data_IF_451395881888
#
_entry.id   IF_451395881888
#
_cell.length_a   1.000
_cell.length_b   1.000
_cell.length_c   1.000
_cell.angle_alpha   90.00
_cell.angle_beta   90.00
_cell.angle_gamma   90.00
#
_symmetry.space_group_name_H-M   'P 1'
#
loop_
_entity.id
_entity.type
_entity.pdbx_description
1 polymer ?
#
# COMPACT_ATOMS: atom_id res chain seq x y z
N UNK A 1 -2.20 1.29 -11.50
CA UNK A 1 -1.07 2.09 -11.72
C UNK A 1 -1.31 3.50 -11.12
N UNK A 2 -0.62 3.81 -9.85
CA UNK A 2 -0.56 5.10 -9.35
C UNK A 2 0.63 5.82 -9.83
N UNK A 3 0.98 5.91 -11.19
CA UNK A 3 1.87 7.15 -11.30
C UNK A 3 2.20 8.44 -10.57
N UNK A 4 3.03 8.52 -9.90
CA UNK A 4 3.54 9.45 -9.46
C UNK A 4 3.59 10.65 -10.48
N UNK A 5 2.96 11.70 -10.09
CA UNK A 5 2.88 12.68 -11.12
C UNK A 5 3.81 13.88 -11.15
N UNK A 6 4.82 13.23 -12.03
CA UNK A 6 6.12 14.51 -12.38
C UNK A 6 5.72 15.49 -12.92
N UNK A 7 6.22 16.53 -12.32
CA UNK A 7 5.79 18.34 -12.85
C UNK A 7 7.19 18.97 -13.97
N UNK A 8 7.24 18.25 -14.89
CA UNK A 8 8.45 18.46 -15.35
C UNK A 8 8.93 19.92 -15.89
N UNK A 9 7.92 20.39 -16.00
CA UNK A 9 7.72 22.44 -16.10
C UNK A 9 8.49 22.78 -14.89
N UNK A 10 7.79 22.28 -13.68
CA UNK A 10 8.32 22.76 -12.03
C UNK A 10 9.90 22.24 -12.07
N UNK A 11 10.49 21.09 -12.39
CA UNK A 11 11.37 20.43 -12.16
C UNK A 11 12.73 21.43 -12.54
N UNK A 12 12.45 21.69 -14.19
CA UNK A 12 13.34 22.24 -14.95
C UNK A 12 13.69 23.41 -14.12
N UNK A 13 12.24 24.31 -14.22
CA UNK A 13 12.21 25.85 -13.73
C UNK A 13 13.12 25.92 -11.91
N UNK A 14 13.10 25.08 -11.24
CA UNK A 14 14.68 24.78 -10.20
C UNK A 14 15.78 24.61 -10.90
N UNK A 15 15.71 23.92 -11.59
CA UNK A 15 17.24 23.35 -12.50
C UNK A 15 17.60 24.70 -12.71
N UNK A 16 17.14 25.55 -13.81
CA UNK A 16 17.42 26.93 -13.98
C UNK A 16 17.60 27.43 -12.80
N UNK A 17 16.94 27.96 -11.92
CA UNK A 17 17.01 28.93 -10.89
C UNK A 17 18.32 28.74 -10.33
N UNK A 18 18.48 26.83 -10.10
CA UNK A 18 19.51 26.89 -9.25
C UNK A 18 21.01 27.05 -9.92
N UNK A 19 20.91 27.24 -11.06
CA UNK A 19 22.06 28.16 -12.01
C UNK A 19 22.50 26.83 -13.21
N UNK A 20 21.67 25.81 -13.41
CA UNK A 20 21.56 24.68 -14.65
C UNK A 20 21.11 25.42 -15.77
N UNK A 21 21.99 25.11 -16.56
CA UNK A 21 21.56 25.29 -18.11
C UNK A 21 20.30 24.79 -18.03
N UNK A 22 19.67 25.80 -19.22
CA UNK A 22 18.41 25.45 -20.05
C UNK A 22 18.29 23.81 -20.45
N UNK A 23 19.55 23.44 -21.49
CA UNK A 23 19.31 22.18 -22.26
C UNK A 23 20.00 20.85 -20.69
N UNK A 24 20.23 21.18 -19.79
CA UNK A 24 21.13 20.26 -18.99
C UNK A 24 19.66 20.13 -17.53
N UNK A 25 19.18 21.53 -17.38
CA UNK A 25 18.40 20.72 -16.76
C UNK A 25 16.62 19.99 -17.46
N UNK A 26 16.68 20.51 -19.10
CA UNK A 26 15.37 19.34 -19.73
C UNK A 26 16.37 18.17 -19.73
N UNK A 27 17.29 17.31 -19.90
CA UNK A 27 17.98 16.75 -20.10
C UNK A 27 17.68 15.65 -18.92
N UNK A 28 18.01 16.15 -17.72
CA UNK A 28 18.27 15.75 -16.51
C UNK A 28 16.50 15.94 -16.00
N UNK A 29 15.31 16.17 -16.46
CA UNK A 29 13.74 16.53 -16.10
C UNK A 29 13.06 15.06 -16.81
N UNK A 30 14.13 14.37 -17.78
CA UNK A 30 13.81 13.62 -19.00
C UNK A 30 13.96 12.44 -18.25
N UNK A 31 15.69 12.51 -18.20
CA UNK A 31 16.40 11.23 -17.56
C UNK A 31 15.12 10.69 -16.27
N UNK A 32 15.21 11.44 -15.42
CA UNK A 32 14.13 11.57 -14.09
C UNK A 32 12.89 10.77 -14.21
N UNK A 33 12.02 11.46 -15.35
CA UNK A 33 10.66 11.33 -15.41
C UNK A 33 11.03 9.77 -16.30
N UNK A 34 11.55 8.98 -16.84
CA UNK A 34 12.25 8.15 -17.60
C UNK A 34 12.65 7.25 -16.24
N UNK A 35 13.34 6.96 -15.08
CA UNK A 35 13.88 6.41 -14.18
C UNK A 35 12.67 6.47 -13.30
N UNK A 36 11.92 7.46 -12.71
CA UNK A 36 10.74 7.27 -11.77
C UNK A 36 9.37 6.70 -12.56
N UNK A 37 9.38 6.30 -14.02
CA UNK A 37 8.30 5.31 -14.74
C UNK A 37 8.71 4.18 -14.28
N UNK A 38 9.62 3.77 -14.63
CA UNK A 38 9.97 2.26 -14.17
C UNK A 38 10.15 1.56 -12.64
N UNK A 39 9.63 2.61 -11.96
CA UNK A 39 9.58 2.55 -10.47
C UNK A 39 8.25 1.68 -10.53
N UNK A 40 7.61 0.99 -10.30
CA UNK A 40 6.52 -0.42 -10.03
C UNK A 40 6.20 -0.10 -8.50
N UNK A 41 5.38 1.10 -8.14
CA UNK A 41 5.62 1.32 -6.79
C UNK A 41 3.67 1.07 -6.29
N UNK A 42 3.44 -0.22 -5.73
CA UNK A 42 2.10 -0.29 -5.09
C UNK A 42 1.70 0.97 -4.89
N UNK A 43 0.12 0.92 -5.63
CA UNK A 43 -0.56 2.02 -5.59
C UNK A 43 -1.42 2.34 -3.59
N UNK A 44 -1.43 3.12 -3.01
CA UNK A 44 -2.21 3.16 -1.89
C UNK A 44 -3.33 2.08 -1.95
N UNK A 45 -3.83 2.28 -3.09
CA UNK A 45 -5.22 1.59 -3.10
C UNK A 45 -5.19 0.50 -3.37
N UNK A 46 -3.97 -0.54 -3.73
CA UNK A 46 -3.67 -1.89 -3.48
C UNK A 46 -2.96 -2.20 -2.36
N UNK A 47 -2.55 -1.64 -1.37
CA UNK A 47 -2.45 -1.43 0.20
C UNK A 47 -3.82 -1.62 0.73
N UNK A 48 -4.29 -0.64 0.42
CA UNK A 48 -5.50 -0.82 1.10
C UNK A 48 -6.85 -2.13 0.60
N UNK A 49 -6.79 -2.65 -0.71
CA UNK A 49 -7.13 -3.42 -0.77
C UNK A 49 -6.87 -4.86 0.09
N UNK A 50 -5.40 -5.09 0.14
CA UNK A 50 -4.57 -6.19 0.83
C UNK A 50 -4.92 -5.78 2.59
N UNK A 51 -4.77 -4.76 2.99
CA UNK A 51 -5.12 -4.38 4.20
C UNK A 51 -6.69 -5.12 4.44
N UNK A 52 -7.71 -4.64 3.86
CA UNK A 52 -9.28 -5.01 3.68
C UNK A 52 -9.51 -6.39 3.63
N UNK A 53 -8.77 -7.31 2.76
CA UNK A 53 -8.52 -8.66 2.58
C UNK A 53 -7.89 -9.80 4.09
N UNK A 54 -6.78 -8.93 4.57
CA UNK A 54 -6.46 -9.39 5.87
C UNK A 54 -7.30 -9.30 6.95
N UNK A 55 -7.96 -7.93 6.73
CA UNK A 55 -9.19 -7.59 7.93
C UNK A 55 -10.13 -9.07 7.97
N UNK A 56 -10.85 -9.33 6.55
CA UNK A 56 -11.87 -10.25 6.60
C UNK A 56 -11.35 -11.42 6.82
N UNK A 57 -10.13 -11.68 6.50
CA UNK A 57 -9.94 -13.02 6.55
C UNK A 57 -9.93 -13.36 8.21
N UNK A 58 -8.85 -12.19 8.60
CA UNK A 58 -8.54 -12.56 10.51
C UNK A 58 -10.26 -12.50 11.44
N UNK A 59 -11.01 -11.23 10.91
CA UNK A 59 -12.46 -11.45 11.82
C UNK A 59 -13.32 -12.98 11.28
N UNK A 60 -13.22 -13.37 10.07
CA UNK A 60 -13.58 -14.44 10.20
C UNK A 60 -12.88 -15.85 11.03
N UNK A 61 -11.60 -15.96 11.13
CA UNK A 61 -11.13 -16.72 12.05
C UNK A 61 -10.85 -16.64 12.95
N UNK A 62 -11.38 -14.85 13.81
CA UNK A 62 -12.07 -14.99 15.12
C UNK A 62 -13.37 -15.55 15.35
N UNK A 63 -14.05 -15.42 14.83
CA UNK A 63 -15.48 -15.95 14.50
C UNK A 63 -15.91 -17.07 14.99
N UNK A 64 -14.93 -18.20 14.38
CA UNK A 64 -14.84 -19.95 14.41
C UNK A 64 -14.08 -20.23 15.48
N UNK A 65 -13.25 -19.58 15.69
CA UNK A 65 -11.98 -19.45 16.98
C UNK A 65 -13.02 -19.54 18.15
N UNK A 66 -13.92 -18.26 18.30
CA UNK A 66 -14.85 -18.30 19.70
C UNK A 66 -16.18 -18.78 19.31
N UNK A 67 -16.60 -19.24 18.16
CA UNK A 67 -17.86 -20.63 18.17
C UNK A 67 -17.14 -22.19 18.70
N UNK A 68 -16.05 -22.37 18.19
CA UNK A 68 -15.50 -23.69 18.80
C UNK A 68 -15.19 -23.90 20.03
N UNK A 69 -14.41 -22.49 20.64
CA UNK A 69 -14.20 -21.84 22.72
C UNK A 69 -16.00 -22.33 23.06
N UNK A 70 -17.12 -21.69 22.51
CA UNK A 70 -17.99 -21.60 22.66
C UNK A 70 -18.41 -23.41 22.95
N UNK A 71 -18.50 -24.15 21.61
CA UNK A 71 -18.70 -25.48 21.83
C UNK A 71 -17.73 -26.48 22.85
N UNK A 72 -16.31 -26.00 22.88
CA UNK A 72 -15.54 -26.95 24.19
C UNK A 72 -16.61 -26.49 25.70
N UNK A 73 -16.87 -25.22 25.79
CA UNK A 73 -16.71 -25.18 27.03
C UNK A 73 -18.54 -25.47 27.34
N UNK A 74 -19.04 -25.84 25.91
CA UNK A 74 -20.50 -26.32 26.49
C UNK A 74 -20.43 -27.64 26.78
N UNK A 75 -19.27 -28.54 25.78
CA UNK A 75 -19.24 -29.68 26.27
C UNK A 75 -18.54 -30.28 27.70
N UNK A 76 -17.51 -29.27 28.07
CA UNK A 76 -17.01 -29.37 29.27
C UNK A 76 -18.18 -28.78 30.45
N UNK A 77 -18.70 -27.87 30.13
CA UNK A 77 -20.14 -27.93 31.46
C UNK A 77 -20.79 -28.85 31.30
N UNK A 78 -21.26 -29.46 30.28
CA UNK A 78 -21.96 -31.01 30.28
C UNK A 78 -21.15 -32.26 31.35
N UNK A 79 -20.10 -32.19 30.88
CA UNK A 79 -19.19 -33.56 31.28
C UNK A 79 -19.03 -33.12 33.07
N UNK A 80 -18.60 -31.77 33.51
CA UNK A 80 -18.90 -31.88 35.19
C UNK A 80 -19.87 -31.07 35.79
N UNK A 81 -20.49 -30.07 35.24
CA UNK A 81 -21.77 -29.60 36.07
C UNK A 81 -23.37 -30.21 35.71
N UNK A 82 -23.48 -31.02 34.89
CA UNK A 82 -24.41 -31.46 34.30
C UNK A 82 -24.68 -32.85 34.87
#
# INVERSE_FOLDING_TARGET
MSAIAFDTLKFTKRLVQAGASQELAEATAEAFKEASGEAEIASKGDLREMEQRIDGELKLIKWMLTLLLAGVMSLVFKSFFS
#
